data_IF_445194854246
#
_entry.id   IF_445194854246
#
_cell.length_a   1.000
_cell.length_b   1.000
_cell.length_c   1.000
_cell.angle_alpha   90.00
_cell.angle_beta   90.00
_cell.angle_gamma   90.00
#
_symmetry.space_group_name_H-M   'P 1'
#
loop_
_entity.id
_entity.type
_entity.pdbx_description
1 polymer ?
#
# COMPACT_ATOMS: atom_id res chain seq x y z
N UNK A 1 -11.77 -83.65 -51.73
CA UNK A 1 -10.70 -83.12 -51.07
C UNK A 1 -10.18 -81.51 -52.08
N UNK A 2 -10.65 -80.98 -52.92
CA UNK A 2 -10.51 -80.23 -54.55
C UNK A 2 -11.36 -79.04 -54.41
N UNK A 3 -12.39 -79.15 -53.40
CA UNK A 3 -13.17 -77.63 -53.96
C UNK A 3 -13.43 -76.81 -52.49
N UNK A 4 -12.74 -77.34 -51.39
CA UNK A 4 -12.65 -76.39 -49.85
C UNK A 4 -11.63 -75.70 -49.88
N UNK A 5 -10.37 -75.57 -50.60
CA UNK A 5 -9.14 -75.15 -50.78
C UNK A 5 -9.63 -73.73 -51.50
N UNK A 6 -10.05 -73.69 -52.63
CA UNK A 6 -10.70 -72.19 -53.24
C UNK A 6 -11.63 -71.39 -52.56
N UNK A 7 -12.46 -72.26 -51.69
CA UNK A 7 -13.53 -70.81 -50.74
C UNK A 7 -12.66 -71.05 -49.77
N UNK A 8 -11.38 -71.85 -49.04
CA UNK A 8 -10.38 -70.81 -47.76
C UNK A 8 -10.06 -69.53 -48.39
N UNK A 9 -9.28 -69.64 -49.66
CA UNK A 9 -8.36 -68.44 -50.38
C UNK A 9 -9.15 -67.34 -50.27
N UNK A 10 -10.51 -67.48 -50.66
CA UNK A 10 -11.72 -66.36 -50.96
C UNK A 10 -12.20 -65.88 -49.93
N UNK A 11 -12.59 -66.88 -48.80
CA UNK A 11 -12.44 -66.00 -47.72
C UNK A 11 -11.22 -65.25 -47.12
N UNK A 12 -10.26 -65.79 -46.88
CA UNK A 12 -8.80 -64.93 -46.72
C UNK A 12 -8.48 -63.62 -46.97
N UNK A 13 -8.69 -63.84 -48.73
CA UNK A 13 -8.88 -62.48 -49.18
C UNK A 13 -9.59 -61.59 -48.92
N UNK A 14 -10.94 -61.69 -48.46
CA UNK A 14 -11.82 -60.67 -48.28
C UNK A 14 -11.38 -60.18 -46.60
N UNK A 15 -11.52 -61.68 -46.37
CA UNK A 15 -10.72 -60.83 -44.37
C UNK A 15 -9.02 -59.91 -44.54
N UNK A 16 -8.44 -60.74 -45.32
CA UNK A 16 -7.34 -59.15 -45.65
C UNK A 16 -7.64 -57.83 -46.12
N UNK A 17 -8.63 -57.69 -46.69
CA UNK A 17 -9.04 -56.42 -47.59
C UNK A 17 -9.87 -56.09 -46.16
N UNK A 18 -11.07 -56.89 -46.06
CA UNK A 18 -11.40 -56.08 -44.32
C UNK A 18 -10.47 -55.08 -43.39
N UNK A 19 -9.30 -55.78 -43.04
CA UNK A 19 -8.58 -55.13 -41.89
C UNK A 19 -7.78 -54.13 -42.67
N UNK A 20 -7.17 -54.52 -44.04
CA UNK A 20 -6.60 -53.22 -44.83
C UNK A 20 -7.57 -52.03 -44.83
N UNK A 21 -9.00 -51.88 -45.27
CA UNK A 21 -9.90 -50.94 -45.28
C UNK A 21 -9.49 -50.62 -43.62
N UNK A 22 -9.91 -51.21 -42.94
CA UNK A 22 -10.53 -50.93 -41.76
C UNK A 22 -9.32 -50.19 -40.78
N UNK A 23 -8.16 -50.72 -41.26
CA UNK A 23 -6.65 -50.38 -40.60
C UNK A 23 -6.14 -48.88 -41.44
N UNK A 24 -6.69 -48.51 -42.78
CA UNK A 24 -6.79 -47.19 -43.55
C UNK A 24 -7.72 -46.20 -43.31
N UNK A 25 -8.83 -46.65 -42.82
CA UNK A 25 -10.16 -45.84 -42.21
C UNK A 25 -9.81 -45.40 -40.53
N UNK A 26 -9.29 -46.47 -39.89
CA UNK A 26 -8.75 -46.11 -38.11
C UNK A 26 -7.42 -45.02 -38.91
N UNK A 27 -6.55 -45.39 -39.37
CA UNK A 27 -5.35 -44.37 -39.78
C UNK A 27 -5.57 -42.93 -40.46
N UNK A 28 -7.27 -42.86 -41.03
CA UNK A 28 -7.70 -41.24 -41.66
C UNK A 28 -8.09 -40.36 -40.26
N UNK A 29 -8.94 -41.63 -39.54
CA UNK A 29 -9.54 -40.88 -38.60
C UNK A 29 -8.29 -39.95 -37.26
N UNK A 30 -7.79 -40.92 -37.02
CA UNK A 30 -6.18 -40.74 -36.42
C UNK A 30 -5.40 -39.60 -36.86
N UNK A 31 -5.54 -39.30 -38.14
CA UNK A 31 -5.16 -37.88 -38.98
C UNK A 31 -5.43 -36.36 -38.24
N UNK A 32 -6.25 -36.15 -37.22
CA UNK A 32 -7.10 -35.24 -36.70
C UNK A 32 -5.77 -34.49 -35.64
N UNK A 33 -4.86 -33.81 -35.71
CA UNK A 33 -5.38 -32.38 -36.18
C UNK A 33 -4.10 -31.90 -36.67
N UNK A 34 -3.60 -31.50 -38.20
CA UNK A 34 -2.53 -30.96 -38.35
C UNK A 34 -2.01 -29.76 -37.53
N UNK A 35 -0.96 -29.45 -36.82
CA UNK A 35 -0.37 -28.05 -35.96
C UNK A 35 -0.62 -27.10 -36.43
N UNK A 36 -1.53 -25.97 -36.16
CA UNK A 36 -1.55 -25.24 -36.50
C UNK A 36 -0.38 -23.92 -36.58
N UNK A 37 -0.30 -23.67 -38.28
CA UNK A 37 1.64 -22.61 -37.66
C UNK A 37 1.06 -20.90 -36.54
N UNK A 38 2.11 -21.23 -35.98
CA UNK A 38 2.46 -19.88 -34.67
C UNK A 38 1.72 -18.40 -35.52
N UNK A 39 1.81 -18.39 -36.56
CA UNK A 39 1.31 -17.01 -37.51
C UNK A 39 0.09 -16.93 -37.13
N UNK A 40 -0.44 -17.88 -36.89
CA UNK A 40 -2.20 -17.69 -36.86
C UNK A 40 -2.74 -17.76 -35.20
N UNK A 41 -1.98 -17.62 -34.05
CA UNK A 41 -2.13 -17.60 -33.18
C UNK A 41 -0.99 -16.36 -32.12
N UNK A 42 -0.03 -16.41 -32.73
CA UNK A 42 1.07 -15.60 -31.77
C UNK A 42 -0.12 -14.29 -31.67
N UNK A 43 -0.41 -14.13 -32.39
CA UNK A 43 -1.03 -12.26 -32.23
C UNK A 43 -2.24 -12.21 -31.57
N UNK A 44 -2.82 -13.39 -30.78
CA UNK A 44 -3.67 -14.06 -29.66
C UNK A 44 -2.90 -13.95 -28.59
N UNK A 45 -2.02 -14.05 -28.51
CA UNK A 45 -0.92 -14.55 -27.52
C UNK A 45 -0.85 -13.22 -27.13
N UNK A 46 -0.02 -12.43 -28.02
CA UNK A 46 0.00 -11.23 -27.48
C UNK A 46 -1.14 -10.01 -26.95
N UNK A 47 -1.81 -10.57 -27.46
CA UNK A 47 -3.10 -9.62 -27.16
C UNK A 47 -3.51 -10.21 -25.89
N UNK A 48 -3.56 -10.98 -25.70
CA UNK A 48 -3.44 -11.97 -24.26
C UNK A 48 -2.38 -10.97 -23.04
N UNK A 49 -0.95 -11.06 -23.44
CA UNK A 49 0.15 -10.70 -22.90
C UNK A 49 -0.23 -8.87 -22.52
N UNK A 50 -0.73 -8.32 -23.80
CA UNK A 50 -1.03 -7.13 -23.52
C UNK A 50 -2.50 -6.49 -22.34
N UNK A 51 -2.94 -7.46 -22.22
CA UNK A 51 -4.36 -7.20 -21.36
C UNK A 51 -3.73 -7.55 -20.50
N UNK A 52 -3.12 -8.66 -19.76
CA UNK A 52 -2.11 -8.62 -18.33
C UNK A 52 -1.42 -7.60 -18.35
N UNK A 53 -1.04 -7.08 -19.05
CA UNK A 53 -0.04 -5.90 -18.58
C UNK A 53 -0.72 -5.07 -18.47
N UNK A 54 -1.59 -4.37 -19.18
CA UNK A 54 -2.90 -3.15 -18.47
C UNK A 54 -3.45 -3.54 -17.31
N UNK A 55 -3.60 -4.65 -17.17
CA UNK A 55 -4.35 -5.00 -15.67
C UNK A 55 -3.26 -4.66 -14.38
N UNK A 56 -2.13 -5.18 -14.65
CA UNK A 56 -0.92 -4.83 -13.86
C UNK A 56 -0.95 -3.96 -13.53
N UNK A 57 -0.91 -2.57 -14.70
CA UNK A 57 -0.71 -1.50 -14.27
C UNK A 57 -2.14 -0.95 -13.58
N UNK A 58 -3.17 -1.37 -14.06
CA UNK A 58 -4.55 -0.73 -13.39
C UNK A 58 -4.60 -1.41 -12.49
N UNK A 59 -4.15 -2.16 -11.65
CA UNK A 59 -3.83 -2.55 -10.20
C UNK A 59 -2.62 -1.70 -9.37
N UNK A 60 -1.65 -1.77 -9.92
CA UNK A 60 -0.85 -1.23 -9.23
C UNK A 60 -1.05 0.45 -8.92
N UNK A 61 -1.76 1.24 -10.30
CA UNK A 61 -2.11 2.52 -10.12
C UNK A 61 -3.12 2.58 -9.03
N UNK A 62 -3.48 1.54 -8.23
CA UNK A 62 -4.81 1.26 -7.52
C UNK A 62 -4.19 1.72 -6.22
N UNK A 63 -3.26 0.41 -6.29
CA UNK A 63 -2.57 0.53 -4.84
C UNK A 63 -1.78 1.79 -4.52
N UNK A 64 -0.95 2.19 -5.67
CA UNK A 64 -0.37 3.26 -5.37
C UNK A 64 -1.28 4.84 -4.98
N UNK A 65 -2.76 4.52 -5.60
CA UNK A 65 -2.79 5.90 -4.97
C UNK A 65 -3.94 5.55 -4.18
N UNK A 66 -4.17 4.70 -2.82
CA UNK A 66 -5.07 3.61 -1.82
C UNK A 66 -3.94 3.09 -0.36
N UNK A 67 -2.93 3.58 -0.65
CA UNK A 67 -1.80 3.48 0.79
C UNK A 67 -1.31 1.65 0.66
N UNK A 68 -1.30 1.27 -0.61
CA UNK A 68 -1.00 -0.48 -1.11
C UNK A 68 -2.10 -1.67 -0.88
N UNK A 69 -3.77 -0.63 -1.07
CA UNK A 69 -4.57 -1.95 -0.98
C UNK A 69 -5.10 -1.62 -2.64
N UNK A 70 -5.88 -2.42 -3.03
CA UNK A 70 -6.94 -2.84 -3.88
C UNK A 70 -7.86 -2.60 -3.61
N UNK A 71 -8.09 -3.37 -2.43
CA UNK A 71 -9.40 -3.44 -1.61
C UNK A 71 -8.96 -3.39 -0.12
N UNK A 72 -9.68 -2.19 0.44
CA UNK A 72 -9.48 -1.80 1.73
C UNK A 72 -9.52 -2.56 3.01
N UNK A 73 -9.37 -3.50 4.08
CA UNK A 73 -9.73 -4.02 5.04
C UNK A 73 -11.30 -3.19 5.59
N UNK A 74 -12.00 -3.77 6.13
CA UNK A 74 -13.38 -3.35 6.15
C UNK A 74 -13.16 -2.78 7.85
N UNK A 75 -11.94 -3.11 8.52
CA UNK A 75 -11.80 -2.69 9.84
C UNK A 75 -11.68 -0.90 10.09
N UNK A 76 -10.39 -0.63 8.70
CA UNK A 76 -10.05 0.82 8.36
C UNK A 76 -11.41 1.41 8.08
N UNK A 77 -11.91 1.21 7.35
CA UNK A 77 -13.36 1.73 6.76
C UNK A 77 -14.26 2.22 7.99
N UNK A 78 -14.69 0.94 8.66
CA UNK A 78 -15.40 1.16 9.97
C UNK A 78 -14.85 1.95 11.51
N UNK A 79 -13.60 2.16 11.38
CA UNK A 79 -13.48 3.30 12.13
C UNK A 79 -12.54 4.23 12.34
N UNK A 80 -13.22 4.80 10.56
CA UNK A 80 -13.13 6.69 9.90
C UNK A 80 -11.08 6.39 9.96
N UNK A 81 -10.52 5.44 9.94
CA UNK A 81 -8.97 5.63 9.47
C UNK A 81 -8.33 5.57 8.64
N UNK A 82 -9.08 6.87 7.80
CA UNK A 82 -8.73 6.80 6.41
C UNK A 82 -8.83 8.78 6.09
N UNK A 83 -8.36 8.78 4.83
CA UNK A 83 -8.76 10.35 4.43
C UNK A 83 -9.54 10.42 2.88
N UNK A 84 -10.51 11.01 3.16
CA UNK A 84 -11.15 11.15 1.74
C UNK A 84 -10.51 11.45 0.70
N UNK A 85 -10.18 11.06 -0.18
CA UNK A 85 -9.96 11.95 -1.39
C UNK A 85 -10.93 11.69 -2.52
N UNK A 86 -10.79 13.06 -3.49
CA UNK A 86 -11.61 13.09 -4.59
C UNK A 86 -12.23 11.58 -5.08
N UNK A 87 -13.74 11.86 -5.42
CA UNK A 87 -14.52 10.39 -5.96
C UNK A 87 -14.65 9.38 -4.87
N UNK A 88 -14.49 7.88 -5.34
CA UNK A 88 -14.57 7.03 -4.69
C UNK A 88 -13.02 6.64 -3.82
N UNK A 89 -12.40 7.10 -3.97
CA UNK A 89 -10.76 6.85 -3.16
C UNK A 89 -10.98 7.35 -1.88
N UNK A 90 -10.23 6.47 -1.29
CA UNK A 90 -9.80 6.28 0.20
C UNK A 90 -8.19 6.60 0.17
N UNK A 91 -7.50 7.23 1.13
CA UNK A 91 -6.26 6.80 1.62
C UNK A 91 -6.25 6.43 3.41
N UNK A 92 -6.00 5.40 3.44
CA UNK A 92 -6.06 4.48 4.54
C UNK A 92 -4.70 4.81 5.38
N UNK A 93 -4.87 5.09 6.64
CA UNK A 93 -3.80 4.96 7.79
C UNK A 93 -2.93 4.04 7.82
N UNK A 94 -1.87 4.25 7.98
CA UNK A 94 -0.84 3.07 8.14
C UNK A 94 -0.64 2.51 9.79
N UNK A 95 -1.21 3.96 10.52
CA UNK A 95 -1.27 3.73 11.67
C UNK A 95 -2.68 4.32 12.83
N UNK A 96 -2.92 3.31 13.44
CA UNK A 96 -4.62 3.64 14.07
C UNK A 96 -4.13 3.18 15.34
N UNK A 97 -4.66 3.73 16.32
CA UNK A 97 -4.64 3.43 17.97
C UNK A 97 -3.60 2.04 18.36
N UNK A 98 -2.32 2.92 18.01
CA UNK A 98 -1.14 1.69 18.29
C UNK A 98 -0.69 0.71 17.61
N UNK A 99 -2.09 0.46 16.18
CA UNK A 99 -1.62 -0.49 15.44
C UNK A 99 -0.53 -0.25 14.22
N UNK A 100 0.18 -0.93 13.67
CA UNK A 100 0.61 -1.18 12.19
C UNK A 100 -0.46 -1.78 11.48
N UNK A 101 -1.37 -0.76 10.60
CA UNK A 101 -1.66 -1.05 9.41
C UNK A 101 -1.62 -0.82 8.18
N UNK A 102 0.12 -0.75 8.05
CA UNK A 102 0.75 -0.87 6.58
C UNK A 102 0.04 -2.66 5.80
N UNK A 103 -0.04 -2.61 4.38
CA UNK A 103 -0.48 -3.63 4.13
C UNK A 103 1.31 -4.58 3.82
N UNK A 104 0.63 -5.98 4.07
CA UNK A 104 2.07 -7.07 4.33
C UNK A 104 2.47 -7.12 2.31
N UNK A 105 3.89 -7.22 1.87
CA UNK A 105 4.10 -7.97 0.84
C UNK A 105 3.13 -8.61 0.40
N UNK A 106 2.99 -10.16 1.38
CA UNK A 106 1.66 -10.69 0.78
C UNK A 106 0.39 -10.41 0.14
N UNK A 107 0.09 -9.91 1.33
CA UNK A 107 -0.89 -8.84 1.09
C UNK A 107 -1.33 -8.34 -0.35
N UNK A 108 -0.38 -7.22 -0.10
CA UNK A 108 0.12 -6.54 -1.70
C UNK A 108 0.03 -7.79 -3.17
N UNK A 109 0.48 -8.98 -3.05
CA UNK A 109 0.92 -9.55 -4.10
C UNK A 109 -0.77 -10.61 -4.19
N UNK A 110 -1.40 -11.21 -2.75
CA UNK A 110 -2.76 -11.65 -2.88
C UNK A 110 -3.84 -10.96 -3.82
N UNK A 111 -3.23 -9.43 -3.51
CA UNK A 111 -4.54 -8.70 -3.95
C UNK A 111 -4.79 -8.26 -5.33
N UNK A 112 -3.40 -7.60 -6.05
CA UNK A 112 -2.52 -8.08 -7.34
C UNK A 112 -3.31 -9.27 -8.29
N UNK A 113 -3.11 -10.58 -7.64
CA UNK A 113 -3.35 -11.62 -8.19
C UNK A 113 -4.84 -11.92 -7.94
N UNK A 114 -5.58 -11.45 -7.12
CA UNK A 114 -6.90 -11.40 -7.10
C UNK A 114 -7.49 -10.55 -7.81
N UNK A 115 -7.19 -9.59 -8.33
CA UNK A 115 -8.12 -8.11 -9.47
C UNK A 115 -7.54 -8.51 -10.63
N UNK A 116 -6.41 -9.34 -10.82
CA UNK A 116 -6.26 -9.66 -12.49
C UNK A 116 -6.71 -11.10 -12.35
N UNK A 117 -6.80 -12.21 -11.97
CA UNK A 117 -7.66 -13.10 -12.36
C UNK A 117 -9.45 -12.90 -12.05
N UNK A 118 -9.64 -11.63 -11.47
CA UNK A 118 -11.30 -11.34 -11.52
C UNK A 118 -10.89 -10.65 -12.65
N UNK A 119 -10.39 -10.10 -13.11
CA UNK A 119 -10.48 -8.75 -14.46
C UNK A 119 -10.33 -10.06 -16.16
N UNK A 120 -9.13 -10.74 -16.33
CA UNK A 120 -8.82 -11.60 -16.82
C UNK A 120 -9.67 -11.56 -18.17
N UNK A 121 -11.01 -12.22 -17.40
CA UNK A 121 -12.38 -12.76 -18.76
C UNK A 121 -12.60 -11.71 -19.39
N UNK A 122 -12.55 -10.28 -18.78
CA UNK A 122 -13.66 -9.13 -19.23
C UNK A 122 -12.77 -8.29 -20.03
N UNK A 123 -11.23 -8.16 -19.77
CA UNK A 123 -9.95 -7.78 -20.36
C UNK A 123 -9.86 -8.42 -22.08
N UNK A 124 -10.29 -9.70 -22.49
CA UNK A 124 -9.74 -10.27 -23.52
C UNK A 124 -10.38 -10.39 -24.25
N UNK A 125 -10.65 -9.08 -25.20
CA UNK A 125 -11.13 -8.99 -26.60
C UNK A 125 -11.04 -9.95 -28.02
N UNK A 126 -11.95 -11.08 -27.76
CA UNK A 126 -11.37 -12.16 -28.40
C UNK A 126 -12.28 -12.07 -30.11
N UNK A 127 -13.75 -10.63 -30.22
CA UNK A 127 -13.91 -10.74 -31.65
C UNK A 127 -12.69 -9.99 -32.30
N UNK A 128 -11.97 -9.49 -32.40
CA UNK A 128 -10.59 -9.41 -33.65
C UNK A 128 -10.38 -10.86 -33.74
N UNK A 129 -10.60 -12.36 -33.35
CA UNK A 129 -9.91 -13.03 -33.48
C UNK A 129 -10.99 -13.95 -33.90
N UNK A 130 -12.30 -13.79 -34.44
CA UNK A 130 -13.41 -14.32 -34.88
C UNK A 130 -13.20 -15.43 -35.83
N UNK A 131 -12.18 -14.84 -36.64
CA UNK A 131 -11.32 -16.36 -37.35
C UNK A 131 -10.60 -17.86 -36.69
N UNK A 132 -10.97 -18.20 -35.57
CA UNK A 132 -10.24 -18.58 -34.81
C UNK A 132 -11.75 -19.34 -33.64
N UNK A 133 -12.04 -20.81 -33.82
CA UNK A 133 -12.50 -21.30 -32.38
C UNK A 133 -11.96 -21.16 -31.12
N UNK A 134 -11.86 -20.71 -30.27
CA UNK A 134 -11.11 -20.75 -28.82
C UNK A 134 -11.81 -20.93 -27.60
N UNK A 135 -11.23 -22.22 -27.20
CA UNK A 135 -11.92 -22.77 -25.92
C UNK A 135 -10.71 -22.18 -24.38
N UNK A 136 -11.02 -21.76 -23.58
CA UNK A 136 -10.32 -21.42 -22.52
C UNK A 136 -10.69 -22.64 -21.51
N UNK A 137 -9.62 -23.45 -21.35
CA UNK A 137 -9.60 -24.83 -20.37
C UNK A 137 -9.41 -24.28 -18.83
N UNK A 138 -10.23 -24.50 -18.13
CA UNK A 138 -10.04 -23.93 -16.40
C UNK A 138 -9.92 -22.76 -16.23
N UNK A 139 -9.83 -22.28 -14.73
CA UNK A 139 -9.79 -21.35 -14.73
C UNK A 139 -8.04 -20.50 -14.44
N UNK A 140 -8.18 -19.16 -14.79
CA UNK A 140 -6.62 -18.76 -14.72
C UNK A 140 -6.25 -19.14 -13.62
N UNK A 141 -4.46 -19.87 -13.36
CA UNK A 141 -4.29 -19.11 -11.83
C UNK A 141 -2.58 -18.20 -12.41
N UNK A 142 -2.86 -17.22 -11.62
CA UNK A 142 -1.84 -15.86 -11.38
C UNK A 142 -1.17 -15.78 -10.52
N UNK A 143 0.38 -15.82 -10.78
CA UNK A 143 1.36 -15.53 -9.85
C UNK A 143 2.03 -13.96 -10.08
N UNK A 144 2.50 -13.53 -8.96
CA UNK A 144 2.60 -12.21 -9.29
C UNK A 144 4.16 -12.23 -8.19
N UNK A 145 5.26 -11.34 -8.90
CA UNK A 145 6.08 -11.51 -8.00
C UNK A 145 6.58 -10.29 -8.53
N UNK A 146 7.12 -9.28 -6.49
CA UNK A 146 7.78 -8.39 -6.83
C UNK A 146 9.35 -7.89 -6.75
N UNK A 147 9.74 -7.72 -8.24
CA UNK A 147 11.02 -7.31 -7.89
C UNK A 147 12.05 -6.24 -7.38
N UNK A 148 13.12 -5.96 -7.77
CA UNK A 148 13.53 -4.58 -7.23
C UNK A 148 12.91 -3.62 -8.06
N UNK A 149 12.99 -4.05 -9.54
CA UNK A 149 12.70 -2.74 -10.66
C UNK A 149 11.61 -3.24 -11.56
N UNK A 150 10.82 -4.41 -11.03
CA UNK A 150 10.03 -4.73 -12.20
C UNK A 150 8.57 -5.45 -11.25
N UNK A 151 7.42 -5.35 -11.46
CA UNK A 151 6.60 -6.76 -11.40
C UNK A 151 6.16 -7.71 -12.24
N UNK A 152 6.61 -8.90 -12.15
CA UNK A 152 6.50 -10.02 -12.93
C UNK A 152 5.37 -10.91 -12.68
N UNK A 153 3.98 -10.70 -13.51
CA UNK A 153 2.85 -11.55 -13.50
C UNK A 153 3.34 -12.65 -14.74
N UNK A 154 2.86 -13.74 -14.14
CA UNK A 154 2.58 -15.10 -15.32
C UNK A 154 0.76 -15.70 -14.76
N UNK A 155 0.63 -16.01 -16.05
CA UNK A 155 -0.42 -16.63 -16.00
C UNK A 155 -0.70 -18.24 -16.79
N UNK A 156 -0.90 -18.58 -15.42
CA UNK A 156 -1.30 -20.25 -16.63
C UNK A 156 -3.10 -20.45 -16.76
N UNK A 157 -3.38 -20.78 -17.81
CA UNK A 157 -4.72 -21.22 -18.77
C UNK A 157 -3.95 -21.64 -19.84
N UNK A 158 -4.67 -22.93 -19.87
CA UNK A 158 -4.87 -23.42 -21.11
C UNK A 158 -5.94 -22.62 -22.30
N UNK A 159 -5.51 -22.30 -23.59
CA UNK A 159 -5.94 -21.89 -24.61
C UNK A 159 -6.10 -22.96 -25.46
N UNK A 160 -7.10 -23.77 -26.04
CA UNK A 160 -7.43 -24.16 -27.12
C UNK A 160 -7.62 -23.56 -28.31
N UNK A 161 -7.49 -23.64 -29.51
CA UNK A 161 -7.23 -22.83 -30.62
C UNK A 161 -7.40 -24.03 -31.67
N UNK A 162 -8.76 -23.55 -32.21
CA UNK A 162 -8.91 -24.33 -33.73
C UNK A 162 -9.00 -23.39 -35.02
N UNK A 163 -8.48 -23.96 -36.23
CA UNK A 163 -8.96 -23.45 -37.24
C UNK A 163 -8.84 -24.23 -38.68
N UNK A 164 -9.96 -24.43 -38.67
CA UNK A 164 -10.07 -25.76 -39.89
C UNK A 164 -10.09 -26.78 -39.14
N UNK A 165 -9.10 -27.78 -40.03
CA UNK A 165 -8.77 -28.84 -39.58
C UNK A 165 -7.36 -28.71 -38.63
N UNK A 166 -6.73 -27.84 -38.09
CA UNK A 166 -6.05 -27.58 -37.46
C UNK A 166 -6.38 -27.24 -35.74
N UNK A 167 -4.90 -27.58 -35.05
CA UNK A 167 -5.11 -27.18 -33.42
C UNK A 167 -3.92 -26.41 -32.94
N UNK A 168 -4.12 -25.91 -32.21
CA UNK A 168 -3.10 -25.38 -31.29
C UNK A 168 -3.44 -24.94 -29.51
N UNK A 169 -2.69 -25.33 -28.74
CA UNK A 169 -2.60 -24.78 -27.46
C UNK A 169 -1.60 -23.98 -27.02
N UNK A 170 -1.92 -22.51 -26.11
CA UNK A 170 -0.95 -22.06 -25.57
C UNK A 170 -1.47 -22.06 -24.17
N UNK A 171 -0.84 -22.18 -23.30
CA UNK A 171 -0.93 -22.24 -21.90
C UNK A 171 -0.64 -21.30 -20.62
N UNK A 172 0.43 -20.76 -21.03
CA UNK A 172 1.44 -20.37 -20.01
C UNK A 172 1.70 -18.36 -21.16
N UNK A 173 1.21 -17.42 -20.17
CA UNK A 173 1.80 -16.01 -20.68
C UNK A 173 2.52 -15.52 -18.96
N UNK A 174 3.67 -14.59 -19.47
CA UNK A 174 4.19 -13.56 -18.64
C UNK A 174 3.93 -12.29 -19.15
N UNK A 175 4.69 -11.47 -18.18
CA UNK A 175 4.42 -9.84 -18.65
C UNK A 175 5.73 -9.54 -17.34
N UNK A 176 5.95 -8.85 -17.21
CA UNK A 176 7.16 -7.56 -16.84
C UNK A 176 6.20 -6.39 -16.74
N UNK A 177 5.97 -6.09 -15.72
CA UNK A 177 5.11 -4.48 -15.65
C UNK A 177 6.90 -3.24 -15.12
N UNK A 178 7.23 -2.97 -15.41
CA UNK A 178 9.01 -1.76 -14.94
C UNK A 178 8.34 -0.87 -13.84
N UNK A 179 7.24 -1.12 -12.85
CA UNK A 179 6.98 -0.63 -11.89
C UNK A 179 7.54 -0.81 -10.30
N UNK A 180 8.74 -0.09 -10.24
CA UNK A 180 9.23 -0.58 -8.83
C UNK A 180 8.60 -0.11 -6.86
N UNK A 181 7.55 -1.04 -7.33
CA UNK A 181 6.46 -0.42 -6.11
C UNK A 181 6.92 -1.36 -4.72
N UNK A 182 7.90 -2.44 -5.07
CA UNK A 182 8.43 -3.07 -3.95
C UNK A 182 9.96 -2.14 -3.04
N UNK A 183 10.31 -1.45 -4.02
CA UNK A 183 11.11 -0.35 -3.29
C UNK A 183 10.59 0.76 -2.93
N UNK A 184 8.72 1.31 -3.14
CA UNK A 184 8.05 2.44 -2.77
C UNK A 184 7.78 1.94 -1.76
N UNK A 185 7.40 0.65 -1.49
CA UNK A 185 6.85 -0.05 0.01
C UNK A 185 8.05 -0.03 1.19
N UNK A 186 9.17 -0.32 0.51
CA UNK A 186 10.15 -0.14 1.28
C UNK A 186 10.57 0.95 2.07
N UNK A 187 10.15 1.79 1.20
CA UNK A 187 10.61 3.35 1.78
C UNK A 187 9.55 3.94 2.57
N UNK A 188 8.03 3.42 2.03
CA UNK A 188 6.81 4.05 3.11
C UNK A 188 6.86 3.27 4.44
N UNK A 189 7.41 2.17 4.81
CA UNK A 189 8.24 1.24 5.70
C UNK A 189 9.02 2.20 6.56
N UNK A 190 10.26 2.34 5.74
CA UNK A 190 11.38 3.04 6.62
C UNK A 190 10.85 3.91 7.18
N UNK A 191 9.79 5.42 7.12
CA UNK A 191 9.17 6.57 6.73
C UNK A 191 8.30 5.85 8.31
N UNK A 192 7.11 4.89 8.32
CA UNK A 192 6.84 4.92 9.26
C UNK A 192 7.30 3.69 10.16
N UNK A 193 7.62 3.33 10.44
CA UNK A 193 8.81 2.97 11.29
C UNK A 193 9.70 4.20 12.26
N UNK A 194 10.25 4.77 11.19
CA UNK A 194 10.95 5.78 11.78
C UNK A 194 9.95 6.98 12.69
N UNK A 195 9.09 7.16 11.74
CA UNK A 195 7.82 7.88 12.45
C UNK A 195 7.85 7.60 13.78
N UNK A 196 6.66 6.26 13.86
CA UNK A 196 6.14 5.46 15.12
C UNK A 196 6.75 5.45 15.96
N UNK A 197 8.15 5.25 15.70
CA UNK A 197 9.28 5.69 16.86
C UNK A 197 9.91 6.69 17.38
N UNK A 198 10.23 7.88 16.84
CA UNK A 198 10.56 9.16 16.73
C UNK A 198 9.61 10.12 17.18
N UNK A 199 8.59 10.00 16.51
CA UNK A 199 7.36 11.12 16.32
C UNK A 199 8.28 12.15 15.64
N UNK A 200 8.72 12.41 14.50
CA UNK A 200 9.29 12.99 14.04
C UNK A 200 7.92 14.38 13.82
N UNK A 201 6.96 14.27 13.24
CA UNK A 201 6.10 14.75 12.98
C UNK A 201 5.28 15.73 13.70
N UNK A 202 5.26 15.25 15.22
CA UNK A 202 4.69 15.54 16.00
C UNK A 202 5.75 16.67 16.82
N UNK A 203 7.41 16.56 17.05
CA UNK A 203 8.24 17.08 17.18
C UNK A 203 8.42 18.84 15.89
N UNK A 204 8.31 18.27 14.50
CA UNK A 204 7.95 19.04 14.08
C UNK A 204 6.77 20.26 13.80
N UNK A 205 5.95 19.75 14.55
CA UNK A 205 4.68 20.45 14.89
C UNK A 205 4.88 21.12 16.09
N UNK A 206 5.22 20.99 17.01
CA UNK A 206 5.37 21.72 18.14
C UNK A 206 6.37 22.53 17.78
N UNK A 207 7.60 22.61 17.00
CA UNK A 207 8.92 23.52 16.81
C UNK A 207 7.69 24.59 15.49
N UNK A 208 6.77 23.81 14.90
CA UNK A 208 6.16 24.70 13.64
C UNK A 208 5.04 26.08 14.57
N UNK A 209 4.68 25.51 15.68
CA UNK A 209 3.67 26.32 16.46
C UNK A 209 4.94 27.39 17.29
N UNK A 210 6.14 26.96 17.59
CA UNK A 210 6.80 28.23 18.59
C UNK A 210 7.66 29.20 17.63
N UNK A 211 7.50 28.37 16.57
CA UNK A 211 7.69 29.58 15.56
C UNK A 211 7.15 30.42 14.87
N UNK A 212 5.73 29.92 14.35
CA UNK A 212 5.39 31.05 14.06
C UNK A 212 3.54 31.42 14.71
N UNK A 213 4.20 32.25 15.98
CA UNK A 213 3.35 32.72 17.12
C UNK A 213 2.08 32.05 17.56
N UNK A 214 1.64 30.90 17.63
CA UNK A 214 0.97 29.97 18.11
C UNK A 214 1.33 30.46 20.03
N UNK A 215 0.33 30.49 20.36
CA UNK A 215 0.56 30.81 21.87
C UNK A 215 0.69 29.31 22.54
N UNK A 216 2.18 29.27 22.93
CA UNK A 216 2.64 27.76 23.63
C UNK A 216 2.63 28.27 25.19
N UNK A 217 3.99 28.89 25.75
CA UNK A 217 4.38 30.15 26.58
C UNK A 217 5.04 30.94 26.45
N UNK A 218 4.65 32.08 27.30
CA UNK A 218 5.12 33.75 27.02
C UNK A 218 5.24 34.38 27.95
N UNK A 219 6.16 35.67 28.65
CA UNK A 219 5.80 36.44 29.04
C UNK A 219 5.26 38.16 28.24
N UNK A 220 4.56 38.68 28.04
CA UNK A 220 4.30 39.91 27.38
C UNK A 220 4.37 41.27 28.35
N UNK A 221 4.95 42.37 28.32
CA UNK A 221 4.85 43.59 29.03
C UNK A 221 3.48 44.28 28.28
N UNK A 222 2.30 44.35 28.59
CA UNK A 222 1.47 45.17 28.16
C UNK A 222 -0.09 45.17 29.24
N UNK A 223 -0.21 46.29 29.79
CA UNK A 223 -1.61 46.52 30.45
C UNK A 223 -2.98 45.98 29.95
N UNK A 224 -3.07 45.26 28.49
CA UNK A 224 -4.11 44.98 28.32
C UNK A 224 -4.15 42.98 28.03
N UNK A 225 -4.79 42.40 28.79
CA UNK A 225 -5.34 41.27 29.05
C UNK A 225 -4.96 40.25 27.19
N UNK A 226 -4.06 39.51 27.19
CA UNK A 226 -3.96 38.83 25.66
C UNK A 226 -4.86 37.83 26.07
N UNK A 227 -5.60 37.83 24.52
CA UNK A 227 -6.25 36.87 24.56
C UNK A 227 -6.71 36.30 22.80
N UNK A 228 -6.74 35.14 22.65
CA UNK A 228 -6.39 34.25 21.52
C UNK A 228 -8.12 33.50 21.05
N UNK A 229 -8.56 33.54 19.95
CA UNK A 229 -9.70 32.54 19.65
C UNK A 229 -9.47 31.18 19.50
N UNK A 230 -9.69 30.23 20.14
CA UNK A 230 -9.49 28.88 19.62
C UNK A 230 -9.32 28.97 18.18
N UNK A 231 -10.36 29.17 17.64
CA UNK A 231 -10.95 29.08 16.11
C UNK A 231 -9.35 29.53 15.26
N UNK A 232 -9.48 30.64 15.84
CA UNK A 232 -8.44 31.56 15.11
C UNK A 232 -7.01 30.38 14.99
N UNK A 233 -6.73 30.30 16.37
CA UNK A 233 -5.64 29.31 17.01
C UNK A 233 -5.26 27.92 15.61
N UNK A 234 -6.64 27.25 15.61
CA UNK A 234 -6.56 26.40 14.71
C UNK A 234 -6.36 26.51 13.61
N UNK A 235 -7.09 27.50 12.17
CA UNK A 235 -6.70 28.23 11.58
C UNK A 235 -5.53 28.32 11.05
N UNK A 236 -4.75 29.38 12.15
CA UNK A 236 -3.34 29.45 11.49
C UNK A 236 -2.35 28.04 11.46
N UNK A 237 -2.68 27.14 12.61
CA UNK A 237 -2.16 25.74 12.81
C UNK A 237 -2.42 25.22 10.95
N UNK A 238 -4.04 25.16 10.96
CA UNK A 238 -4.15 24.47 9.48
C UNK A 238 -3.16 25.21 8.37
N UNK A 239 -2.86 26.41 8.54
CA UNK A 239 -2.08 27.03 7.42
C UNK A 239 -0.36 27.19 7.57
N UNK A 240 -0.32 26.56 8.80
CA UNK A 240 1.29 26.60 8.97
C UNK A 240 1.53 25.26 8.59
N UNK A 241 0.79 24.17 9.09
CA UNK A 241 0.90 22.81 8.33
C UNK A 241 0.74 22.61 7.01
N UNK A 242 0.06 23.17 6.27
CA UNK A 242 -0.33 23.40 4.88
C UNK A 242 1.38 24.08 3.81
N UNK A 243 1.98 24.96 4.74
CA UNK A 243 3.00 25.45 4.35
C UNK A 243 4.60 24.67 4.80
N UNK A 244 4.43 24.43 5.58
CA UNK A 244 5.35 23.97 6.24
C UNK A 244 6.16 22.20 5.72
N UNK A 245 5.07 21.56 6.28
CA UNK A 245 5.13 20.30 5.85
C UNK A 245 5.78 19.57 4.53
N UNK A 246 4.99 20.15 3.20
CA UNK A 246 6.30 19.80 2.17
C UNK A 246 7.79 20.61 2.30
N UNK A 247 7.91 21.50 3.02
CA UNK A 247 9.49 21.57 3.24
C UNK A 247 10.37 20.79 3.61
N UNK A 248 9.85 20.09 4.71
CA UNK A 248 10.67 18.65 5.15
C UNK A 248 11.12 17.93 3.97
N UNK A 249 12.28 17.26 4.37
CA UNK A 249 13.28 16.82 3.47
C UNK A 249 13.39 15.58 4.15
N UNK A 250 13.56 14.38 2.94
CA UNK A 250 14.11 13.40 3.61
C UNK A 250 15.50 13.12 2.96
N UNK A 251 16.33 12.35 4.06
CA UNK A 251 18.01 11.93 3.50
C UNK A 251 17.93 10.94 2.31
N UNK A 252 18.82 10.38 2.27
CA UNK A 252 18.80 8.92 1.04
C UNK A 252 17.67 9.16 0.14
N UNK A 253 17.02 10.37 -0.40
CA UNK A 253 15.77 10.15 -1.24
C UNK A 253 15.81 11.24 -2.15
N UNK A 254 16.03 11.21 -3.63
CA UNK A 254 15.39 12.58 -4.69
C UNK A 254 15.04 13.44 -4.13
N UNK A 255 16.13 14.37 -3.65
CA UNK A 255 15.50 16.04 -3.48
C UNK A 255 14.94 16.75 -4.21
N UNK A 256 13.61 17.13 -4.52
CA UNK A 256 12.78 18.11 -5.16
C UNK A 256 13.33 19.64 -4.93
N UNK A 257 14.58 19.82 -5.53
CA UNK A 257 15.33 20.87 -5.14
C UNK A 257 14.39 22.33 -4.94
N UNK A 258 14.22 22.55 -3.51
CA UNK A 258 14.37 24.39 -2.95
C UNK A 258 14.70 24.35 -2.33
N UNK A 259 15.53 25.76 -2.57
CA UNK A 259 16.74 26.56 -2.37
C UNK A 259 16.88 27.11 -1.02
N UNK A 260 16.64 26.29 0.09
CA UNK A 260 16.02 26.73 1.82
C UNK A 260 16.56 26.08 2.53
N UNK A 261 17.80 26.16 2.76
CA UNK A 261 18.19 25.75 4.22
C UNK A 261 18.01 26.01 5.14
N UNK A 262 16.94 24.88 5.80
CA UNK A 262 16.37 24.53 7.34
C UNK A 262 16.64 22.99 7.70
N UNK A 263 17.88 23.17 8.66
CA UNK A 263 18.83 21.96 8.99
C UNK A 263 17.78 21.06 9.57
N UNK A 264 16.82 21.51 10.68
CA UNK A 264 15.48 21.32 11.59
C UNK A 264 14.42 20.41 10.64
N UNK A 265 14.48 20.56 9.38
CA UNK A 265 13.54 19.86 8.34
C UNK A 265 13.85 18.49 7.84
N UNK A 266 14.72 18.22 8.19
CA UNK A 266 15.79 17.25 7.78
C UNK A 266 15.50 16.12 8.41
N UNK A 267 14.58 14.78 7.48
CA UNK A 267 14.29 13.58 8.52
C UNK A 267 15.48 12.48 7.71
N UNK A 268 15.34 12.09 8.32
CA UNK A 268 16.74 10.63 8.32
C UNK A 268 15.64 9.08 8.80
N UNK A 269 15.05 9.21 8.51
CA UNK A 269 14.31 8.07 8.21
C UNK A 269 14.48 6.96 7.15
N UNK A 270 15.42 7.31 6.30
CA UNK A 270 15.99 6.41 4.81
C UNK A 270 17.06 6.00 5.46
N UNK A 271 17.70 4.25 5.49
CA UNK A 271 18.87 4.12 6.05
C UNK A 271 19.96 3.98 4.48
N UNK A 272 19.42 3.64 3.68
CA UNK A 272 20.25 3.54 2.15
C UNK A 272 19.32 4.46 0.99
N UNK A 273 20.39 4.77 -0.10
CA UNK A 273 19.82 5.80 -1.03
C UNK A 273 18.85 5.43 -1.89
N UNK A 274 17.85 5.66 -2.24
CA UNK A 274 16.43 5.28 -2.83
C UNK A 274 16.46 6.41 -3.85
N UNK A 275 16.49 5.74 -5.30
CA UNK A 275 16.06 6.64 -6.57
C UNK A 275 14.54 7.30 -6.53
N UNK A 276 14.28 7.65 -5.24
CA UNK A 276 12.89 8.03 -5.23
C UNK A 276 12.49 9.30 -4.93
N UNK A 277 11.42 10.17 -4.85
CA UNK A 277 11.55 11.48 -4.38
C UNK A 277 10.20 11.38 -3.35
N UNK A 278 10.29 11.96 -2.10
CA UNK A 278 9.29 11.83 -1.03
C UNK A 278 9.04 13.36 -0.44
N UNK A 279 7.48 13.72 -0.80
CA UNK A 279 6.37 14.43 -0.04
C UNK A 279 5.93 14.03 1.20
N UNK A 280 5.44 15.73 1.85
CA UNK A 280 4.46 15.19 2.79
C UNK A 280 3.57 16.41 2.28
N UNK A 281 2.18 16.16 2.84
CA UNK A 281 1.04 17.13 2.71
C UNK A 281 -0.13 16.74 3.44
N UNK A 282 -0.27 17.95 3.79
CA UNK A 282 -1.59 18.17 4.68
C UNK A 282 -2.37 19.38 4.00
N UNK A 283 -3.75 18.88 3.99
CA UNK A 283 -4.70 19.40 3.19
C UNK A 283 -5.90 20.22 4.86
N UNK A 284 -5.96 21.89 4.54
CA UNK A 284 -6.87 22.10 5.36
C UNK A 284 -8.28 21.27 5.77
N UNK A 285 -9.24 20.67 4.52
CA UNK A 285 -10.16 20.29 4.46
C UNK A 285 -10.26 18.84 4.85
N UNK A 286 -8.83 18.44 5.00
CA UNK A 286 -8.79 17.24 6.20
C UNK A 286 -9.59 17.33 7.14
N UNK A 287 -9.36 18.72 7.95
CA UNK A 287 -9.80 18.95 9.39
C UNK A 287 -8.29 18.82 10.59
N UNK A 288 -8.39 19.08 11.35
CA UNK A 288 -7.23 19.23 12.46
C UNK A 288 -8.48 19.13 13.78
N UNK A 289 -8.45 18.38 14.81
CA UNK A 289 -8.81 17.95 16.05
C UNK A 289 -8.06 19.06 16.98
N UNK A 290 -8.00 20.23 17.30
CA UNK A 290 -7.07 20.65 18.41
C UNK A 290 -7.76 20.77 19.59
N UNK A 291 -7.30 20.87 20.86
CA UNK A 291 -8.24 20.93 22.05
C UNK A 291 -7.03 21.40 22.95
N UNK A 292 -7.53 22.84 23.33
CA UNK A 292 -6.17 23.37 24.15
C UNK A 292 -6.68 24.22 25.57
N UNK A 293 -6.06 23.60 26.69
CA UNK A 293 -5.85 23.84 27.75
C UNK A 293 -5.38 25.16 28.55
N UNK A 294 -5.98 25.97 29.24
CA UNK A 294 -7.58 25.65 29.92
C UNK A 294 -8.68 25.93 28.98
N UNK A 295 -9.66 24.54 28.86
CA UNK A 295 -10.41 24.48 27.93
C UNK A 295 -11.15 25.58 27.92
N UNK A 296 -11.61 26.48 26.77
CA UNK A 296 -12.50 27.72 26.07
C UNK A 296 -12.50 27.93 24.71
N UNK A 297 -13.34 28.85 24.48
CA UNK A 297 -13.78 29.18 23.11
C UNK A 297 -12.45 30.56 23.04
N UNK A 298 -11.84 30.92 23.78
CA UNK A 298 -10.71 32.20 24.13
C UNK A 298 -9.81 31.30 25.21
N UNK A 299 -8.69 31.66 24.71
CA UNK A 299 -7.25 31.35 25.34
C UNK A 299 -6.89 32.60 25.90
N UNK A 300 -6.55 32.81 27.25
CA UNK A 300 -6.43 34.05 27.60
C UNK A 300 -5.19 34.17 28.79
N UNK A 301 -4.54 35.43 28.84
CA UNK A 301 -3.32 35.02 29.39
C UNK A 301 -3.75 35.75 30.69
N UNK A 302 -2.90 35.20 31.95
CA UNK A 302 -2.77 35.79 33.60
C UNK A 302 -2.17 37.06 33.47
N UNK A 303 -3.14 38.09 33.89
CA UNK A 303 -2.37 39.60 34.06
C UNK A 303 -1.92 39.55 35.40
N UNK A 304 -0.50 40.31 35.44
CA UNK A 304 0.07 40.68 36.91
C UNK A 304 0.11 42.20 37.11
N UNK A 305 -0.17 42.41 38.23
CA UNK A 305 0.55 43.83 38.28
C UNK A 305 1.19 44.24 40.01
N UNK A 306 2.14 44.70 40.07
CA UNK A 306 3.20 44.75 40.58
C UNK A 306 2.41 46.23 41.79
N UNK A 307 2.29 46.54 42.89
CA UNK A 307 2.24 47.17 43.58
C UNK A 307 3.23 48.41 43.30
N UNK A 308 2.81 49.64 43.15
CA UNK A 308 3.71 50.74 43.15
C UNK A 308 4.79 50.79 42.17
N UNK A 309 4.63 49.64 40.77
CA UNK A 309 5.13 50.31 39.87
C UNK A 309 4.01 49.99 38.68
N UNK A 310 4.76 50.66 37.52
CA UNK A 310 3.39 51.39 36.25
C UNK A 310 3.73 49.59 35.58
N UNK A 311 3.69 48.42 35.60
CA UNK A 311 4.65 47.42 34.94
C UNK A 311 3.16 46.04 34.59
N UNK A 312 2.53 46.21 34.11
CA UNK A 312 1.14 45.03 33.93
C UNK A 312 2.68 43.89 32.66
N UNK A 313 2.16 42.83 33.40
CA UNK A 313 3.01 41.54 33.26
C UNK A 313 1.77 40.84 32.41
N UNK A 314 1.60 40.22 31.10
CA UNK A 314 0.49 38.66 30.91
C UNK A 314 1.69 37.44 30.75
N UNK A 315 1.76 36.52 31.46
CA UNK A 315 1.82 35.19 31.59
C UNK A 315 0.93 34.29 30.99
N UNK A 316 1.22 33.34 30.34
CA UNK A 316 0.42 31.98 29.77
C UNK A 316 1.09 31.20 29.45
N UNK A 317 0.80 29.78 29.45
CA UNK A 317 1.56 28.45 29.41
C UNK A 317 0.11 28.23 28.88
N UNK A 318 -0.53 27.08 27.73
CA UNK A 318 -1.21 26.63 27.04
C UNK A 318 -0.86 25.40 26.79
N UNK A 319 -1.60 24.09 26.77
CA UNK A 319 -1.33 22.69 26.45
C UNK A 319 -2.09 22.61 25.53
N UNK A 320 -1.80 22.15 24.66
CA UNK A 320 -2.39 21.41 22.97
C UNK A 320 -2.37 19.47 23.24
N UNK A 321 -3.29 19.41 22.81
CA UNK A 321 -3.67 17.86 22.12
C UNK A 321 -4.43 18.39 20.46
N UNK A 322 -3.49 17.48 19.37
CA UNK A 322 -3.21 18.11 18.33
C UNK A 322 -3.39 16.36 17.47
N UNK A 323 -4.72 16.32 16.65
CA UNK A 323 -4.84 15.76 15.98
C UNK A 323 -4.93 15.78 14.34
N UNK A 324 -4.34 15.47 13.39
CA UNK A 324 -4.24 15.94 12.17
C UNK A 324 -3.61 15.03 11.13
N UNK A 325 -4.48 14.38 10.08
CA UNK A 325 -3.76 13.27 8.51
C UNK A 325 -2.48 14.21 8.07
N UNK A 326 -1.64 13.09 7.67
CA UNK A 326 -0.18 13.67 7.10
C UNK A 326 -0.64 12.23 5.60
N UNK A 327 -0.54 13.33 4.47
CA UNK A 327 -0.53 12.48 3.25
C UNK A 327 1.28 12.29 2.93
N UNK A 328 1.35 10.97 2.60
CA UNK A 328 3.19 11.10 2.35
C UNK A 328 2.98 10.31 0.69
N UNK A 329 4.04 11.00 -0.50
CA UNK A 329 3.58 10.85 -1.83
C UNK A 329 5.23 10.19 -1.52
N UNK A 330 5.21 9.04 -2.18
CA UNK A 330 6.81 8.72 -2.78
C UNK A 330 6.29 8.94 -4.24
N UNK A 331 7.24 9.58 -5.20
CA UNK A 331 7.18 9.31 -6.82
C UNK A 331 8.78 8.62 -7.06
N UNK A 332 8.24 7.69 -8.10
CA UNK A 332 9.64 7.03 -8.84
C UNK A 332 9.30 8.21 -10.21
N UNK A 333 10.33 8.17 -10.43
CA UNK A 333 10.17 8.51 -12.06
C UNK A 333 10.82 7.84 -13.50
N UNK A 334 11.09 6.55 -12.79
CA UNK A 334 11.74 5.55 -13.54
C UNK A 334 10.74 5.05 -14.88
N UNK A 335 11.21 5.01 -15.40
CA UNK A 335 10.23 4.43 -16.99
C UNK A 335 8.76 5.46 -17.21
N UNK A 336 7.45 4.59 -17.29
CA UNK A 336 6.38 5.87 -17.07
C UNK A 336 6.16 6.46 -15.88
N UNK A 337 6.65 6.51 -14.84
CA UNK A 337 6.63 6.60 -13.72
C UNK A 337 5.35 5.88 -13.00
N UNK A 338 5.55 6.21 -11.71
CA UNK A 338 5.20 4.85 -10.47
C UNK A 338 4.56 6.65 -8.98
N UNK A 339 3.76 6.89 -8.48
CA UNK A 339 3.21 7.48 -7.34
C UNK A 339 2.59 6.41 -6.36
N UNK A 340 3.43 6.37 -4.93
CA UNK A 340 2.82 5.62 -4.08
C UNK A 340 2.72 7.06 -3.17
N UNK A 341 1.13 6.39 -2.13
CA UNK A 341 0.36 7.53 -1.87
C UNK A 341 0.36 6.83 -0.32
N UNK A 342 0.66 6.88 0.74
CA UNK A 342 0.06 6.56 1.80
C UNK A 342 -0.36 7.41 3.25
N UNK A 343 -1.28 7.45 4.32
CA UNK A 343 -2.06 8.42 5.67
C UNK A 343 -1.28 7.80 6.47
N UNK A 344 -1.53 8.91 7.73
CA UNK A 344 -1.31 8.48 8.83
C UNK A 344 -1.43 9.75 9.73
N UNK A 345 -1.88 9.58 10.35
CA UNK A 345 -2.65 10.87 11.74
C UNK A 345 -1.41 11.12 12.77
N UNK A 346 -0.90 12.60 12.49
CA UNK A 346 0.10 13.18 13.95
C UNK A 346 -0.55 13.12 15.21
N UNK A 347 -0.28 12.78 16.27
CA UNK A 347 -0.82 12.83 17.25
C UNK A 347 0.13 13.55 18.25
N UNK A 348 -0.31 14.34 18.82
CA UNK A 348 0.19 15.27 20.26
C UNK A 348 -0.81 15.52 20.99
N UNK A 349 -0.70 15.18 22.31
CA UNK A 349 -1.53 15.18 23.85
C UNK A 349 0.15 15.99 24.73
N UNK A 350 -0.78 17.13 25.28
CA UNK A 350 -0.51 17.90 26.51
C UNK A 350 1.45 18.28 25.77
N UNK A 351 1.21 18.41 24.60
CA UNK A 351 2.40 19.42 23.99
C UNK A 351 3.52 18.34 23.57
N UNK A 352 3.38 17.13 23.70
CA UNK A 352 4.11 16.12 23.67
C UNK A 352 3.90 15.01 22.67
N UNK A 353 4.39 14.04 21.78
CA UNK A 353 3.96 13.26 21.17
C UNK A 353 3.58 12.02 21.78
N UNK A 354 2.24 11.51 21.17
CA UNK A 354 1.74 10.66 21.88
C UNK A 354 1.78 8.99 20.67
N UNK A 355 2.96 8.49 20.38
CA UNK A 355 3.25 7.59 19.71
C UNK A 355 3.43 5.85 20.75
N UNK A 356 2.67 5.16 20.44
CA UNK A 356 2.58 3.99 21.34
C UNK A 356 2.20 2.55 20.55
N UNK A 357 2.96 1.76 20.09
CA UNK A 357 1.85 1.04 19.63
C UNK A 357 1.96 -0.19 20.37
N UNK A 358 0.99 -0.71 20.38
CA UNK A 358 0.55 -2.08 20.89
C UNK A 358 0.85 -3.29 20.77
N UNK A 359 1.50 -4.16 21.25
CA UNK A 359 1.91 -5.45 21.22
C UNK A 359 0.72 -6.31 20.97
N UNK A 360 0.78 -6.69 19.98
CA UNK A 360 -0.07 -7.49 19.69
C UNK A 360 -0.41 -9.58 20.55
N UNK A 361 0.53 -9.23 21.38
CA UNK A 361 0.12 -10.21 22.68
C UNK A 361 0.03 -10.21 23.79
N UNK A 362 -0.14 -8.60 24.21
CA UNK A 362 -0.06 -7.99 25.81
C UNK A 362 -1.28 -9.11 26.41
N UNK A 363 -2.46 -8.80 25.50
CA UNK A 363 -3.80 -9.36 25.78
C UNK A 363 -3.56 -10.89 26.85
N UNK A 364 -2.61 -11.82 26.35
CA UNK A 364 -2.36 -13.29 27.09
C UNK A 364 -1.38 -13.24 28.15
N UNK A 365 -0.89 -12.00 27.80
CA UNK A 365 0.04 -11.83 29.38
C UNK A 365 -0.44 -11.28 30.57
N UNK A 366 -1.49 -10.69 29.93
CA UNK A 366 -2.13 -9.69 31.54
C UNK A 366 -3.34 -10.88 32.10
N UNK A 367 -3.65 -11.86 31.54
CA UNK A 367 -4.19 -12.96 31.95
C UNK A 367 -4.08 -13.74 32.79
N UNK A 368 -2.80 -13.81 33.45
CA UNK A 368 -2.36 -14.72 33.76
C UNK A 368 -1.41 -13.96 35.33
N UNK A 369 -1.80 -13.77 36.03
CA UNK A 369 -1.54 -13.26 37.61
C UNK A 369 -0.14 -14.30 37.93
N UNK A 370 0.77 -14.07 38.07
CA UNK A 370 2.45 -14.75 39.08
C UNK A 370 2.47 -15.63 37.29
N UNK A 371 2.80 -15.31 36.58
CA UNK A 371 3.79 -16.07 35.34
C UNK A 371 5.04 -14.97 34.51
N UNK A 372 6.24 -15.30 34.78
CA UNK A 372 7.45 -14.55 34.53
C UNK A 372 6.68 -14.85 32.86
N UNK A 373 6.97 -13.69 32.27
CA UNK A 373 7.07 -13.60 30.85
C UNK A 373 8.18 -13.13 30.47
N UNK A 374 8.64 -13.83 29.42
CA UNK A 374 9.67 -13.07 28.78
C UNK A 374 9.75 -13.04 27.62
N UNK A 375 9.52 -10.90 27.49
CA UNK A 375 9.11 -10.68 25.97
C UNK A 375 10.62 -10.80 25.07
N UNK A 376 10.30 -11.60 23.95
CA UNK A 376 11.86 -11.15 23.09
C UNK A 376 11.28 -10.29 22.18
N UNK A 377 12.00 -9.61 21.83
CA UNK A 377 11.21 -8.40 20.39
C UNK A 377 11.98 -8.72 19.60
N UNK A 378 11.62 -8.78 18.34
CA UNK A 378 12.31 -9.34 17.22
C UNK A 378 12.56 -8.23 16.37
N UNK A 379 13.32 -7.92 15.05
CA UNK A 379 13.60 -7.04 13.98
C UNK A 379 12.11 -7.14 13.25
N UNK A 380 11.54 -7.05 12.58
CA UNK A 380 10.75 -7.29 11.50
C UNK A 380 11.33 -7.43 10.28
N UNK A 381 12.10 -6.81 9.86
CA UNK A 381 13.54 -7.09 8.89
C UNK A 381 14.29 -8.12 8.90
N UNK A 382 14.67 -8.58 9.89
CA UNK A 382 15.58 -9.01 9.71
C UNK A 382 16.11 -10.45 10.59
N UNK A 383 14.54 -10.67 11.22
CA UNK A 383 14.05 -11.59 11.97
C UNK A 383 14.90 -12.34 13.99
N UNK A 384 15.88 -10.92 13.66
CA UNK A 384 17.00 -11.19 14.87
C UNK A 384 16.49 -10.60 16.04
N UNK A 385 16.75 -10.93 17.27
CA UNK A 385 16.35 -10.52 18.85
C UNK A 385 16.91 -9.28 18.80
N UNK A 386 16.13 -8.48 19.51
CA UNK A 386 16.85 -6.38 19.89
C UNK A 386 17.23 -6.42 21.33
N UNK A 387 18.47 -6.36 21.51
CA UNK A 387 18.75 -6.76 23.12
C UNK A 387 18.48 -5.61 23.93
N UNK A 388 18.26 -4.54 23.51
CA UNK A 388 18.26 -2.95 24.05
C UNK A 388 16.62 -2.67 23.33
N UNK A 389 15.60 -3.28 23.65
CA UNK A 389 14.46 -3.07 23.22
C UNK A 389 13.55 -2.66 24.63
N UNK A 390 13.15 -1.16 24.78
CA UNK A 390 11.73 -0.60 26.14
C UNK A 390 10.91 -1.22 25.71
N UNK A 391 10.25 -2.53 26.33
CA UNK A 391 8.88 -2.37 25.85
C UNK A 391 7.95 -2.12 27.39
N UNK A 392 6.95 -1.21 27.28
CA UNK A 392 6.00 -0.78 28.12
C UNK A 392 4.79 -1.31 27.70
N UNK A 393 4.37 -2.38 28.98
CA UNK A 393 3.29 -3.11 28.81
C UNK A 393 2.42 -2.42 30.00
N UNK A 394 1.29 -1.84 29.33
CA UNK A 394 0.18 -1.11 30.29
C UNK A 394 -1.27 -2.48 30.22
N UNK A 395 -1.54 -2.75 31.52
CA UNK A 395 -2.85 -4.02 31.48
C UNK A 395 -3.77 -3.13 32.16
N UNK A 396 -4.65 -3.03 31.28
CA UNK A 396 -6.24 -2.30 31.21
C UNK A 396 -6.80 -2.22 32.75
N UNK A 397 -6.58 -3.46 33.39
CA UNK A 397 -7.74 -3.67 34.56
C UNK A 397 -6.46 -3.98 35.70
N UNK A 398 -6.44 -2.71 36.56
CA UNK A 398 -6.03 -2.41 37.46
C UNK A 398 -5.78 -3.26 38.97
N UNK A 399 -5.28 -4.39 38.87
CA UNK A 399 -4.70 -4.72 40.59
C UNK A 399 -3.49 -5.74 40.17
N UNK A 400 -2.36 -4.94 39.71
CA UNK A 400 -1.20 -5.69 40.35
C UNK A 400 -0.86 -4.72 42.17
N UNK A 401 -0.95 -5.55 42.95
CA UNK A 401 0.14 -5.29 44.32
C UNK A 401 1.24 -5.30 43.91
#
# INVERSE_FOLDING_TARGET
MKKGQVTLFILLGIIIISIATYLFYIEEQNAEFKPLPPQYYSPLKTHIEQCISSLAYDGLAIMGRQSGFIEVPGEIKNEGAYIHLIGPFILPYWYHNGNDLSPSEALVKEQLQGFIESSLESCINTSRFSYLELEAVGRPRVTVSLNEDDVLVGVDQIIRIRKDQRTASISSFAVSVPVRIRKALRLARYIMADENKNAFLEQATLSFMSADDIPLTGLEFSCRQKQWPSSEVESNLKSILRYSLPKVRFTNTLQVVSNTSHKYLTWNAVKEPLEMSVGLLYQPNWGLDMKARPNGEVLSSAMLTAEGLPLCVNTYHFEYDIVYPVEVIIRDDYDQGYSFRFAFPVLISHNKAERSLRLENSDSACKKMNTEVEITVYDKLTGQPLEEAEVTADCPDGDCL
#
